data_IF_133218508213
#
_entry.id   IF_133218508213
#
_cell.length_a   1.000
_cell.length_b   1.000
_cell.length_c   1.000
_cell.angle_alpha   90.00
_cell.angle_beta   90.00
_cell.angle_gamma   90.00
#
_symmetry.space_group_name_H-M   'P 1'
#
loop_
_entity.id
_entity.type
_entity.pdbx_description
1 polymer ?
#
# COMPACT_ATOMS: atom_id res chain seq x y z
N UNK A 1 -0.63 14.47 -20.80
CA UNK A 1 -0.60 15.48 -19.39
C UNK A 1 0.01 14.36 -18.55
N UNK A 2 0.91 14.80 -17.88
CA UNK A 2 1.73 14.11 -16.65
C UNK A 2 0.47 13.08 -15.57
N UNK A 3 0.71 11.97 -15.72
CA UNK A 3 0.18 11.28 -15.01
C UNK A 3 -0.08 11.29 -12.91
N UNK A 4 -0.76 10.98 -12.82
CA UNK A 4 -1.00 11.64 -11.24
C UNK A 4 -0.54 10.30 -10.44
N UNK A 5 0.39 10.14 -9.70
CA UNK A 5 1.04 9.06 -8.88
C UNK A 5 -0.28 8.89 -7.62
N UNK A 6 -0.71 7.72 -7.19
CA UNK A 6 -1.85 7.52 -6.23
C UNK A 6 -0.24 6.99 -5.21
N UNK A 7 -0.99 7.31 -4.14
CA UNK A 7 0.09 6.42 -2.67
C UNK A 7 -0.72 6.09 -2.20
N UNK A 8 -1.22 5.12 -2.01
CA UNK A 8 -2.00 4.73 -0.69
C UNK A 8 -0.77 4.21 0.46
N UNK A 9 -1.19 4.37 1.83
CA UNK A 9 -0.47 4.37 2.94
C UNK A 9 -1.54 3.37 3.97
N UNK A 10 -1.14 2.09 4.80
CA UNK A 10 -1.30 1.45 5.99
C UNK A 10 -0.65 1.74 6.87
N UNK A 11 -1.25 1.50 8.44
CA UNK A 11 -0.54 1.65 9.59
C UNK A 11 0.60 0.47 9.47
N UNK A 12 1.62 0.77 9.09
CA UNK A 12 2.88 -0.62 9.93
C UNK A 12 3.43 -0.33 10.81
N UNK A 13 2.75 -0.09 11.78
CA UNK A 13 3.48 0.80 13.49
C UNK A 13 4.85 1.47 13.39
N UNK A 14 4.92 1.70 14.66
CA UNK A 14 6.10 2.24 15.09
C UNK A 14 6.55 3.52 14.25
N UNK A 15 5.83 4.32 13.68
CA UNK A 15 5.99 5.59 12.60
C UNK A 15 6.31 5.19 11.32
N UNK A 16 5.80 3.53 10.77
CA UNK A 16 6.24 3.35 9.57
C UNK A 16 4.96 3.07 8.16
N UNK A 17 4.87 2.62 7.25
CA UNK A 17 3.77 2.92 6.36
C UNK A 17 3.98 1.31 5.69
N UNK A 18 2.81 0.32 5.03
CA UNK A 18 3.21 -0.35 3.68
C UNK A 18 2.65 1.24 2.90
N UNK A 19 3.39 1.24 2.20
CA UNK A 19 3.17 2.30 1.01
C UNK A 19 3.46 1.03 -0.34
N UNK A 20 1.81 1.82 -1.03
CA UNK A 20 2.38 1.45 -2.43
C UNK A 20 2.07 2.48 -3.02
N UNK A 21 2.45 2.27 -4.91
CA UNK A 21 2.41 3.33 -5.60
C UNK A 21 2.06 2.70 -7.03
N UNK A 22 0.97 3.54 -7.29
CA UNK A 22 0.23 3.46 -8.53
C UNK A 22 -0.05 4.61 -9.63
N UNK A 23 -0.40 4.34 -10.59
CA UNK A 23 -0.93 5.42 -11.63
C UNK A 23 -1.66 4.44 -12.52
N UNK A 24 -2.90 5.88 -12.50
CA UNK A 24 -4.17 4.64 -13.61
C UNK A 24 -3.62 5.09 -15.30
N UNK A 25 -3.72 3.67 -15.71
CA UNK A 25 -3.57 4.05 -16.89
C UNK A 25 -4.44 2.89 -17.87
N UNK A 26 -4.86 4.15 -18.73
CA UNK A 26 -6.05 3.95 -19.60
C UNK A 26 -7.39 3.42 -18.54
N UNK A 27 -7.75 2.27 -18.36
CA UNK A 27 -9.08 1.24 -17.71
C UNK A 27 -8.23 0.30 -16.63
N UNK A 28 -7.07 0.36 -16.13
CA UNK A 28 -6.41 -0.06 -15.14
C UNK A 28 -5.74 0.37 -14.23
N UNK A 29 -5.21 -0.51 -13.24
CA UNK A 29 -4.08 0.02 -12.16
C UNK A 29 -2.83 -0.25 -12.48
N UNK A 30 -1.87 0.47 -12.64
CA UNK A 30 -0.37 -0.27 -12.68
C UNK A 30 0.36 0.52 -11.67
N UNK A 31 1.26 -1.08 -11.09
CA UNK A 31 2.22 -0.34 -9.82
C UNK A 31 4.10 -0.35 -10.39
N UNK A 32 3.79 1.10 -9.79
CA UNK A 32 5.01 1.44 -10.48
C UNK A 32 6.09 1.04 -9.88
N UNK A 33 5.98 1.18 -8.17
CA UNK A 33 7.35 0.59 -7.19
C UNK A 33 6.48 -0.82 -6.45
N UNK A 34 7.30 -1.66 -6.56
CA UNK A 34 6.55 -2.48 -5.55
C UNK A 34 6.35 -1.55 -3.94
N UNK A 35 5.36 -2.62 -3.81
CA UNK A 35 4.79 -2.17 -2.20
C UNK A 35 5.98 -2.62 -1.45
N UNK A 36 6.58 -1.65 -0.22
CA UNK A 36 7.70 -0.83 0.54
C UNK A 36 7.13 -0.73 1.99
N UNK A 37 7.85 -1.04 2.97
CA UNK A 37 7.86 0.03 4.11
C UNK A 37 8.51 1.20 4.23
N UNK A 38 7.64 2.04 4.42
CA UNK A 38 8.75 3.59 4.81
C UNK A 38 8.32 4.29 6.16
N UNK A 39 9.47 4.79 6.56
CA UNK A 39 8.59 5.90 7.50
C UNK A 39 7.78 7.24 7.30
N UNK A 40 6.93 7.80 7.87
CA UNK A 40 5.74 8.24 7.02
C UNK A 40 6.81 10.00 7.10
N UNK A 41 7.59 10.35 7.55
CA UNK A 41 8.45 11.14 7.26
C UNK A 41 9.37 11.36 6.20
N UNK A 42 10.12 10.12 6.03
CA UNK A 42 10.79 10.22 4.34
C UNK A 42 9.71 9.46 3.44
N UNK A 43 8.55 9.17 3.34
CA UNK A 43 7.63 9.50 2.24
C UNK A 43 7.07 10.65 1.91
N UNK A 44 7.04 11.48 3.11
CA UNK A 44 6.09 12.86 3.09
C UNK A 44 7.66 13.99 2.26
N UNK A 45 8.88 13.37 2.45
CA UNK A 45 9.74 14.03 2.18
C UNK A 45 10.06 13.72 0.42
N UNK A 46 10.02 12.19 -0.04
CA UNK A 46 10.07 11.70 -1.07
C UNK A 46 9.00 12.55 -1.94
N UNK A 47 7.37 12.51 -1.45
CA UNK A 47 6.59 13.26 -2.20
C UNK A 47 6.95 15.10 -2.91
N UNK A 48 7.33 15.43 -1.83
CA UNK A 48 7.55 16.64 -1.78
C UNK A 48 8.69 17.23 -2.55
N UNK A 49 9.48 16.48 -2.70
CA UNK A 49 10.72 16.46 -3.51
C UNK A 49 10.35 15.54 -5.12
N UNK A 50 9.37 15.16 -5.06
CA UNK A 50 9.01 14.53 -6.37
C UNK A 50 8.76 15.77 -7.81
N UNK A 51 8.96 15.33 -8.60
CA UNK A 51 8.37 16.24 -9.97
C UNK A 51 6.91 15.40 -10.22
N UNK A 52 6.27 14.56 -9.56
CA UNK A 52 4.87 14.06 -10.43
C UNK A 52 4.40 14.57 -9.20
N UNK A 53 3.12 14.82 -9.54
CA UNK A 53 1.51 15.30 -8.60
C UNK A 53 1.27 14.04 -7.59
N UNK A 54 0.99 13.76 -6.84
CA UNK A 54 0.68 12.63 -6.20
C UNK A 54 -0.61 12.61 -4.88
N UNK A 55 -1.48 11.90 -4.96
CA UNK A 55 -2.50 11.83 -4.29
C UNK A 55 -2.08 10.61 -3.38
N UNK A 56 -2.42 11.18 -1.97
CA UNK A 56 -2.55 10.22 -0.86
C UNK A 56 -3.56 9.58 -0.06
N UNK A 57 -3.26 8.44 -0.23
CA UNK A 57 -4.89 7.05 0.38
C UNK A 57 -4.34 6.61 1.48
N UNK A 58 -5.87 6.20 1.95
CA UNK A 58 -5.54 5.63 3.19
C UNK A 58 -5.37 6.32 4.69
N UNK A 59 -4.10 5.57 5.27
CA UNK A 59 -4.48 6.40 6.71
C UNK A 59 -3.28 7.72 6.20
N UNK A 60 -3.49 8.65 5.86
CA UNK A 60 -2.85 9.80 5.00
C UNK A 60 -2.58 10.98 6.70
N UNK A 61 -3.32 10.51 7.76
CA UNK A 61 -3.05 11.32 8.86
C UNK A 61 -1.68 11.49 9.47
N UNK A 62 -1.28 10.11 9.54
CA UNK A 62 -0.03 9.71 9.52
C UNK A 62 1.19 10.33 8.84
N UNK A 63 1.03 10.73 7.22
CA UNK A 63 1.91 11.19 6.55
C UNK A 63 2.21 12.85 6.85
N UNK A 64 2.70 13.78 7.97
CA UNK A 64 2.57 15.31 8.05
C UNK A 64 3.64 15.87 7.24
N UNK A 65 3.29 17.05 7.01
CA UNK A 65 3.85 18.28 6.03
C UNK A 65 3.43 17.93 5.30
N UNK A 66 2.71 17.18 4.33
CA UNK A 66 2.41 17.00 3.19
C UNK A 66 1.45 18.81 2.77
N UNK A 67 0.90 19.30 3.55
CA UNK A 67 -0.18 20.30 3.04
C UNK A 67 -0.04 21.29 3.07
N UNK A 68 2.09 21.57 2.92
CA UNK A 68 2.31 22.89 2.33
C UNK A 68 2.65 22.79 0.55
N UNK A 69 2.44 21.32 0.18
CA UNK A 69 2.70 21.05 -1.45
C UNK A 69 1.82 20.97 -2.19
N UNK A 70 1.88 21.73 -2.83
CA UNK A 70 0.72 21.64 -3.94
C UNK A 70 0.56 20.23 -4.91
N UNK A 71 1.48 19.63 -4.76
CA UNK A 71 1.51 18.74 -6.08
C UNK A 71 1.08 17.02 -4.88
N UNK A 72 1.24 17.48 -3.81
CA UNK A 72 0.67 16.19 -2.69
C UNK A 72 -1.10 16.75 -2.56
N UNK A 73 -1.67 15.87 -2.39
CA UNK A 73 -3.23 16.16 -2.35
C UNK A 73 -3.57 14.79 -1.55
N UNK A 74 -4.55 14.86 -0.33
CA UNK A 74 -5.33 13.95 0.48
C UNK A 74 -6.36 13.60 -0.63
N UNK A 75 -6.53 12.31 -1.10
CA UNK A 75 -8.06 11.80 -1.28
C UNK A 75 -9.52 11.79 -0.81
N UNK A 76 -10.27 12.30 -1.22
CA UNK A 76 -11.59 12.63 -0.50
C UNK A 76 -11.60 11.45 0.17
N UNK A 77 -12.20 12.00 1.60
CA UNK A 77 -12.39 11.06 2.70
C UNK A 77 -13.24 9.72 2.36
N UNK A 78 -14.39 9.92 1.50
CA UNK A 78 -14.92 8.85 1.05
C UNK A 78 -13.94 7.65 0.50
N UNK A 79 -13.13 8.15 -0.53
CA UNK A 79 -12.01 7.44 -0.88
C UNK A 79 -10.71 6.92 -0.23
N UNK A 80 -10.78 7.46 0.50
CA UNK A 80 -8.84 7.22 1.25
C UNK A 80 -8.67 5.89 1.84
N UNK A 81 -10.04 5.29 1.97
CA UNK A 81 -9.92 3.34 2.94
C UNK A 81 -10.05 2.43 2.01
N UNK A 82 -9.17 1.43 2.08
CA UNK A 82 -9.94 0.63 0.91
C UNK A 82 -11.23 0.06 0.99
N UNK A 83 -11.60 -0.49 -0.70
CA UNK A 83 -12.95 -1.16 0.30
C UNK A 83 -13.17 -2.46 -0.54
N UNK A 84 -14.23 -3.37 0.07
CA UNK A 84 -14.60 -4.93 -0.54
C UNK A 84 -15.08 -4.66 -1.65
N UNK A 85 -15.66 -3.59 -2.56
CA UNK A 85 -16.24 -3.76 -3.52
C UNK A 85 -15.01 -3.69 -5.18
N UNK A 86 -13.79 -2.65 -4.42
CA UNK A 86 -12.98 -2.48 -5.46
C UNK A 86 -12.13 -4.03 -5.01
N UNK A 87 -11.91 -4.81 -4.16
CA UNK A 87 -11.43 -5.98 -4.38
C UNK A 87 -12.03 -7.36 -5.32
N UNK A 88 -13.48 -7.14 -4.67
CA UNK A 88 -14.29 -7.90 -5.72
C UNK A 88 -14.10 -7.39 -7.40
N UNK A 89 -14.38 -6.63 -7.75
CA UNK A 89 -13.91 -5.91 -9.02
C UNK A 89 -12.43 -6.27 -9.68
N UNK A 90 -11.60 -6.21 -8.64
CA UNK A 90 -9.92 -6.50 -9.22
C UNK A 90 -9.94 -7.87 -9.15
N UNK A 91 -10.44 -9.19 -8.67
CA UNK A 91 -10.82 -10.35 -8.53
C UNK A 91 -11.77 -10.61 -9.60
N UNK A 92 -13.08 -10.23 -10.04
CA UNK A 92 -13.46 -10.82 -11.19
C UNK A 92 -12.81 -10.82 -12.25
N UNK A 93 -11.79 -9.50 -12.49
CA UNK A 93 -11.04 -9.38 -13.56
C UNK A 93 -9.85 -10.48 -14.11
N UNK A 94 -9.51 -11.22 -12.71
CA UNK A 94 -8.19 -11.96 -12.59
C UNK A 94 -9.28 -13.48 -12.67
N UNK A 95 -10.46 -13.39 -12.38
CA UNK A 95 -11.62 -14.84 -12.73
C UNK A 95 -11.21 -15.78 -14.22
N UNK A 96 -10.33 -16.82 -13.71
CA UNK A 96 -10.35 -18.28 -15.01
C UNK A 96 -11.27 -19.41 -14.77
N UNK A 97 -12.54 -19.10 -15.90
CA UNK A 97 -13.57 -20.02 -15.68
C UNK A 97 -12.81 -21.74 -15.89
N UNK A 98 -12.83 -22.15 -15.01
CA UNK A 98 -12.47 -23.90 -15.26
C UNK A 98 -10.82 -23.72 -14.77
N UNK A 99 -10.37 -22.39 -14.03
CA UNK A 99 -8.86 -22.68 -13.44
C UNK A 99 -8.53 -22.53 -12.37
N UNK A 100 -7.90 -23.92 -11.83
CA UNK A 100 -6.99 -23.83 -10.46
C UNK A 100 -6.49 -22.63 -10.13
N UNK A 101 -7.09 -21.35 -10.05
CA UNK A 101 -6.25 -20.53 -9.70
C UNK A 101 -6.28 -20.49 -8.11
N UNK A 102 -7.24 -20.89 -7.50
CA UNK A 102 -7.44 -20.25 -6.50
C UNK A 102 -8.16 -22.01 -5.11
N UNK A 103 -6.98 -22.85 -5.41
CA UNK A 103 -6.54 -23.64 -4.57
C UNK A 103 -6.42 -23.03 -2.87
N UNK A 104 -7.34 -22.94 -2.27
CA UNK A 104 -7.90 -22.60 -1.19
C UNK A 104 -6.94 -22.54 0.07
N UNK A 105 -6.02 -23.92 0.18
CA UNK A 105 -4.96 -24.03 0.64
C UNK A 105 -3.50 -23.33 -0.19
N UNK A 106 -3.69 -22.47 -1.39
CA UNK A 106 -1.96 -22.29 -1.72
C UNK A 106 -2.14 -20.51 -1.35
N UNK A 107 -3.32 -20.07 -0.58
CA UNK A 107 -3.34 -18.27 -0.82
C UNK A 107 -2.64 -18.10 0.45
N UNK A 108 -1.09 -17.89 0.35
CA UNK A 108 -0.08 -17.11 1.23
C UNK A 108 -0.28 -15.34 1.05
N UNK A 109 -0.12 -15.20 2.72
CA UNK A 109 -0.25 -14.01 3.02
C UNK A 109 1.09 -13.23 2.57
N UNK A 110 0.95 -12.09 1.80
CA UNK A 110 1.96 -11.22 1.53
C UNK A 110 3.24 -10.77 2.59
N UNK A 111 4.15 -11.28 2.98
CA UNK A 111 5.05 -11.40 4.33
C UNK A 111 5.62 -9.53 3.58
N UNK A 112 5.70 -8.47 3.76
CA UNK A 112 6.66 -7.66 3.53
C UNK A 112 7.79 -7.60 4.51
N UNK A 113 7.51 -7.55 5.99
CA UNK A 113 7.93 -7.80 7.11
C UNK A 113 7.27 -9.04 7.55
N UNK A 114 8.28 -9.66 8.94
CA UNK A 114 8.14 -10.70 9.71
C UNK A 114 6.77 -9.69 11.04
N UNK A 115 5.99 -10.61 11.33
CA UNK A 115 4.80 -9.81 12.36
C UNK A 115 5.54 -9.60 13.03
N UNK A 116 5.34 -8.71 14.50
CA UNK A 116 5.61 -8.53 15.99
C UNK A 116 5.61 -9.79 16.46
N UNK A 117 4.48 -10.64 16.37
CA UNK A 117 4.32 -11.93 17.07
C UNK A 117 4.85 -13.12 16.95
N UNK A 118 5.54 -13.05 15.82
CA UNK A 118 6.70 -13.86 15.00
C UNK A 118 8.28 -13.43 16.31
N UNK A 119 8.25 -12.37 16.16
CA UNK A 119 10.03 -11.73 16.48
C UNK A 119 9.54 -11.83 17.80
N UNK A 120 8.71 -11.97 18.59
CA UNK A 120 8.45 -12.25 20.02
C UNK A 120 8.44 -13.53 20.45
N UNK A 121 7.77 -14.40 19.51
CA UNK A 121 7.78 -15.59 19.55
C UNK A 121 9.40 -16.71 19.38
N UNK A 122 10.07 -15.89 18.76
CA UNK A 122 11.54 -16.30 18.57
C UNK A 122 12.00 -15.78 19.88
N UNK A 123 12.40 -14.34 20.43
CA UNK A 123 13.02 -14.14 21.54
C UNK A 123 12.46 -14.59 22.81
N UNK A 124 11.30 -15.54 22.72
CA UNK A 124 11.06 -16.60 23.59
C UNK A 124 11.27 -17.87 23.92
N UNK A 125 11.85 -18.24 22.33
CA UNK A 125 12.35 -19.45 22.17
C UNK A 125 13.11 -19.88 21.08
N UNK A 126 14.71 -19.50 21.73
CA UNK A 126 15.87 -19.30 21.32
C UNK A 126 16.17 -20.30 21.05
N UNK A 127 15.76 -21.29 21.18
CA UNK A 127 16.76 -22.29 21.13
C UNK A 127 15.58 -23.79 20.07
N UNK A 128 14.81 -23.72 19.34
CA UNK A 128 14.04 -24.30 18.56
C UNK A 128 14.71 -23.67 17.21
N UNK A 129 16.09 -24.64 16.68
CA UNK A 129 16.28 -24.98 15.35
C UNK A 129 16.57 -25.98 15.28
#
# INVERSE_FOLDING_TARGET
>A
MAGVRLTPGLDAQKGNLYVGSYRWTGDHLEEMEPVRIAPAKELAAQLQEGSEPAILMGECHRVPGTEACDRVTLAPESARLPRGSSVAILGAAQYVPEGDIHSYFGMDPFYIRRSEAEELWEKRHPEGR
#
